data_IF_483449897361
#
_entry.id   IF_483449897361
#
_cell.length_a   1.000
_cell.length_b   1.000
_cell.length_c   1.000
_cell.angle_alpha   90.00
_cell.angle_beta   90.00
_cell.angle_gamma   90.00
#
_symmetry.space_group_name_H-M   'P 1'
#
loop_
_entity.id
_entity.type
_entity.pdbx_description
1 polymer ?
#
# COMPACT_ATOMS: atom_id res chain seq x y z
N UNK A 1 -31.80 72.12 25.27
CA UNK A 1 -30.56 71.36 25.33
C UNK A 1 -30.80 70.21 25.11
N UNK A 2 -31.06 69.84 24.34
CA UNK A 2 -30.91 68.02 23.81
C UNK A 2 -29.77 66.99 23.80
N UNK A 3 -29.92 66.40 24.42
CA UNK A 3 -28.66 65.05 24.50
C UNK A 3 -29.05 64.14 23.36
N UNK A 4 -27.56 64.32 22.51
CA UNK A 4 -27.60 63.02 21.47
C UNK A 4 -26.97 62.09 21.83
N UNK A 5 -27.63 61.23 22.09
CA UNK A 5 -26.93 59.55 22.27
C UNK A 5 -26.23 58.96 21.23
N UNK A 6 -24.39 59.07 21.36
CA UNK A 6 -24.12 57.81 20.28
C UNK A 6 -25.08 56.40 20.29
N UNK A 7 -24.59 55.88 18.89
CA UNK A 7 -24.79 54.14 18.83
C UNK A 7 -23.40 54.24 17.95
N UNK A 8 -22.59 53.90 18.34
CA UNK A 8 -21.14 52.92 17.57
C UNK A 8 -21.68 51.74 17.71
N UNK A 9 -21.92 51.02 16.41
CA UNK A 9 -22.35 49.74 15.70
C UNK A 9 -21.13 49.21 15.55
N UNK A 10 -20.60 48.39 16.47
CA UNK A 10 -19.30 47.45 16.34
C UNK A 10 -19.36 46.12 16.01
N UNK A 11 -19.39 46.22 14.42
CA UNK A 11 -19.46 45.07 14.35
C UNK A 11 -18.14 43.65 14.11
N UNK A 12 -18.59 42.83 14.88
CA UNK A 12 -17.33 42.38 14.84
C UNK A 12 -17.56 41.02 14.29
N UNK A 13 -16.78 40.88 13.25
CA UNK A 13 -16.40 39.38 12.25
C UNK A 13 -15.70 38.63 12.69
N UNK A 14 -16.64 37.55 13.35
CA UNK A 14 -15.74 36.68 13.59
C UNK A 14 -15.39 35.61 12.37
N UNK A 15 -14.28 35.66 12.44
CA UNK A 15 -13.23 34.65 11.62
C UNK A 15 -12.90 33.30 12.19
N UNK A 16 -13.89 32.27 11.51
CA UNK A 16 -13.79 31.22 12.07
C UNK A 16 -12.56 30.33 11.20
N UNK A 17 -11.57 30.40 11.97
CA UNK A 17 -10.64 29.89 11.51
C UNK A 17 -10.60 27.88 11.70
N UNK A 18 -10.98 27.46 10.00
CA UNK A 18 -10.93 26.73 10.15
C UNK A 18 -9.68 25.49 10.39
N UNK A 19 -9.04 25.29 11.45
CA UNK A 19 -8.31 24.10 11.58
C UNK A 19 -8.25 22.86 10.97
N UNK A 20 -7.70 22.87 9.49
CA UNK A 20 -7.62 22.05 9.17
C UNK A 20 -7.03 20.58 9.44
N UNK A 21 -7.59 19.97 10.76
CA UNK A 21 -6.74 18.50 11.26
C UNK A 21 -6.33 17.75 9.68
N UNK A 22 -5.16 18.18 10.09
CA UNK A 22 -4.29 17.05 8.72
C UNK A 22 -4.30 15.81 9.74
N UNK A 23 -4.81 14.83 9.21
CA UNK A 23 -4.67 13.70 10.32
C UNK A 23 -3.50 12.85 9.55
N UNK A 24 -2.43 13.11 10.52
CA UNK A 24 -1.26 12.74 9.89
C UNK A 24 -1.22 10.89 8.93
N UNK A 25 -1.34 10.98 8.15
CA UNK A 25 -1.43 9.12 7.46
C UNK A 25 -0.48 8.59 8.40
N UNK A 26 -0.74 7.39 9.18
CA UNK A 26 0.24 6.83 10.06
C UNK A 26 -0.43 5.24 9.66
N UNK A 27 1.01 4.88 9.54
CA UNK A 27 1.36 3.35 8.95
C UNK A 27 1.74 2.10 10.26
N UNK A 28 1.10 1.56 10.78
CA UNK A 28 1.40 0.49 11.94
C UNK A 28 1.14 -0.55 11.61
N UNK A 29 1.90 -1.65 12.70
CA UNK A 29 1.50 -3.14 12.55
C UNK A 29 0.74 -3.06 13.16
N UNK A 30 -0.81 -4.00 12.73
CA UNK A 30 -2.43 -4.12 12.95
C UNK A 30 -1.93 -4.94 14.12
N UNK A 31 -3.13 -4.50 15.41
CA UNK A 31 -3.32 -5.23 16.68
C UNK A 31 -3.68 -6.67 16.66
N UNK A 32 -3.40 -8.02 16.87
CA UNK A 32 -3.49 -9.18 16.73
C UNK A 32 -5.18 -9.41 16.66
N UNK A 33 -6.02 -8.88 16.89
CA UNK A 33 -7.44 -8.93 17.20
C UNK A 33 -7.42 -8.35 15.30
N UNK A 34 -7.13 -7.03 14.91
CA UNK A 34 -7.00 -6.58 13.56
C UNK A 34 -6.60 -7.61 12.36
N UNK A 35 -5.35 -8.01 12.81
CA UNK A 35 -4.74 -9.42 11.94
C UNK A 35 -5.43 -10.11 11.61
N UNK A 36 -5.91 -10.73 13.13
CA UNK A 36 -6.88 -11.93 12.36
C UNK A 36 -8.31 -11.95 11.68
N UNK A 37 -8.88 -10.91 12.40
CA UNK A 37 -10.10 -10.21 11.27
C UNK A 37 -9.88 -10.29 9.94
N UNK A 38 -8.89 -8.94 9.74
CA UNK A 38 -8.64 -9.12 8.18
C UNK A 38 -8.12 -10.25 7.22
N UNK A 39 -7.51 -10.91 8.25
CA UNK A 39 -6.63 -12.08 7.79
C UNK A 39 -7.27 -13.04 7.31
N UNK A 40 -9.04 -13.31 7.96
CA UNK A 40 -9.80 -14.16 7.64
C UNK A 40 -10.68 -13.55 6.91
N UNK A 41 -10.95 -12.56 6.27
CA UNK A 41 -11.44 -11.92 5.09
C UNK A 41 -10.71 -12.21 3.89
N UNK A 42 -9.97 -12.57 3.96
CA UNK A 42 -9.01 -12.80 2.51
C UNK A 42 -9.23 -13.93 2.32
N UNK A 43 -9.53 -14.50 1.58
CA UNK A 43 -10.23 -16.17 0.98
C UNK A 43 -9.94 -16.85 0.27
N UNK A 44 -10.15 -17.66 -0.47
CA UNK A 44 -9.99 -18.42 -1.88
C UNK A 44 -10.43 -17.97 -2.49
N UNK A 45 -12.05 -17.06 -2.94
CA UNK A 45 -12.39 -16.60 -4.04
C UNK A 45 -12.16 -15.56 -4.11
N UNK A 46 -11.06 -14.82 -3.55
CA UNK A 46 -10.35 -13.72 -3.59
C UNK A 46 -9.09 -13.65 -4.27
N UNK A 47 -8.48 -15.09 -4.25
CA UNK A 47 -7.51 -15.12 -5.28
C UNK A 47 -7.73 -15.34 -6.72
N UNK A 48 -6.64 -15.51 -7.51
CA UNK A 48 -6.70 -15.40 -8.78
C UNK A 48 -7.05 -17.26 -9.31
N UNK A 49 -7.98 -17.61 -10.60
CA UNK A 49 -7.97 -18.80 -10.89
C UNK A 49 -6.57 -19.37 -11.10
N UNK A 50 -6.66 -20.81 -10.46
CA UNK A 50 -5.83 -21.76 -9.91
C UNK A 50 -4.52 -21.49 -9.09
N UNK A 51 -5.02 -20.51 -8.06
CA UNK A 51 -4.50 -20.05 -6.74
C UNK A 51 -4.56 -21.07 -5.76
N UNK A 52 -3.83 -21.76 -5.11
CA UNK A 52 -3.53 -23.27 -3.96
C UNK A 52 -2.20 -22.12 -3.21
N UNK A 53 -2.90 -22.55 -1.88
CA UNK A 53 -1.92 -22.51 -0.31
C UNK A 53 -1.82 -21.19 -0.24
N UNK A 54 -3.04 -20.27 0.16
CA UNK A 54 -2.98 -19.22 0.50
C UNK A 54 -2.16 -19.17 1.96
N UNK A 55 -1.08 -18.57 2.14
CA UNK A 55 -0.19 -17.87 2.78
C UNK A 55 -0.44 -16.40 3.48
N UNK A 56 -0.61 -16.38 4.85
CA UNK A 56 -0.77 -14.58 5.16
C UNK A 56 0.19 -14.87 6.43
N UNK A 57 0.87 -14.29 6.96
CA UNK A 57 1.76 -14.01 8.00
C UNK A 57 1.41 -12.71 8.57
N UNK A 58 0.15 -13.36 9.67
CA UNK A 58 -0.39 -12.16 10.64
C UNK A 58 0.28 -11.20 11.22
N UNK A 59 1.66 -11.69 11.27
CA UNK A 59 2.61 -10.61 11.79
C UNK A 59 3.04 -9.44 10.85
N UNK A 60 2.85 -9.47 9.48
CA UNK A 60 2.94 -8.41 8.61
C UNK A 60 2.07 -7.98 8.23
N UNK A 61 0.76 -7.69 8.59
CA UNK A 61 -0.32 -7.18 8.91
C UNK A 61 -0.08 -5.52 9.06
N UNK A 62 -0.53 -4.49 8.50
CA UNK A 62 -0.47 -3.47 8.59
C UNK A 62 -1.71 -2.79 8.66
N UNK A 63 -1.94 -1.22 9.95
CA UNK A 63 -3.29 -0.80 9.58
C UNK A 63 -2.57 0.14 9.22
N UNK A 64 -3.08 0.82 7.81
CA UNK A 64 -2.98 2.36 7.65
C UNK A 64 -4.23 3.14 7.98
N UNK A 65 -4.40 4.34 8.52
CA UNK A 65 -4.82 5.55 9.24
C UNK A 65 -4.97 6.18 8.01
N UNK A 66 -6.14 6.06 7.61
CA UNK A 66 -6.58 6.93 6.23
C UNK A 66 -7.71 6.83 6.47
N UNK A 67 -8.41 7.72 5.42
CA UNK A 67 -10.23 7.74 5.37
C UNK A 67 -10.61 7.60 3.75
N UNK A 68 -11.35 6.25 3.70
CA UNK A 68 -11.45 5.14 5.28
C UNK A 68 -10.53 4.84 5.46
N UNK A 69 -10.11 4.02 6.31
CA UNK A 69 -9.19 3.70 7.25
C UNK A 69 -9.09 2.28 6.24
N UNK A 70 -7.43 1.59 5.86
CA UNK A 70 -7.48 0.18 5.72
C UNK A 70 -6.51 -0.84 6.66
N UNK A 71 -6.71 -2.04 6.14
CA UNK A 71 -5.66 -3.01 6.82
C UNK A 71 -5.09 -3.54 5.44
N UNK A 72 -3.70 -3.59 5.57
CA UNK A 72 -3.30 -4.38 4.53
C UNK A 72 -2.78 -5.69 4.42
N UNK A 73 -2.59 -5.93 3.81
CA UNK A 73 -2.61 -7.98 4.44
C UNK A 73 -1.72 -8.68 3.42
N UNK A 74 -0.49 -8.76 3.59
CA UNK A 74 0.43 -9.29 2.75
C UNK A 74 -0.35 -10.55 2.15
N UNK A 75 -0.20 -11.31 1.15
CA UNK A 75 -0.31 -12.60 0.77
C UNK A 75 0.53 -12.97 -0.31
N UNK A 76 0.74 -14.59 0.22
CA UNK A 76 1.57 -15.74 -0.90
C UNK A 76 0.85 -16.60 -1.24
N UNK A 77 0.51 -17.23 -2.43
CA UNK A 77 0.29 -18.48 -2.77
C UNK A 77 0.38 -19.07 -3.78
N UNK A 78 0.81 -20.48 -3.72
CA UNK A 78 1.33 -20.99 -5.45
C UNK A 78 -0.24 -20.96 -6.02
N UNK A 79 0.78 -21.40 -7.65
CA UNK A 79 -0.01 -20.57 -8.58
C UNK A 79 -0.22 -22.52 -9.08
N UNK A 80 -0.50 -23.10 -9.19
CA UNK A 80 -0.76 -24.61 -9.64
C UNK A 80 -0.64 -24.12 -11.51
N UNK A 81 0.84 -24.48 -11.90
CA UNK A 81 0.98 -24.33 -13.18
C UNK A 81 0.81 -25.95 -13.93
N UNK A 82 0.26 -25.71 -15.22
CA UNK A 82 0.24 -27.49 -16.00
C UNK A 82 0.90 -27.70 -16.13
N UNK A 83 2.39 -27.46 -15.31
CA UNK A 83 3.59 -28.39 -15.95
C UNK A 83 4.01 -28.51 -14.44
N UNK A 84 5.03 -29.84 -15.10
CA UNK A 84 5.77 -30.47 -14.19
C UNK A 84 7.21 -29.75 -13.81
N UNK A 85 7.14 -28.70 -12.97
CA UNK A 85 8.05 -28.17 -11.90
C UNK A 85 8.02 -27.83 -10.92
N UNK A 86 8.96 -27.23 -10.31
CA UNK A 86 8.35 -26.81 -8.67
C UNK A 86 7.87 -25.71 -8.09
N UNK A 87 7.03 -25.30 -7.15
CA UNK A 87 6.11 -24.77 -7.43
C UNK A 87 6.43 -23.17 -7.28
N UNK A 88 5.55 -22.64 -7.77
CA UNK A 88 5.98 -21.16 -8.59
C UNK A 88 5.19 -20.20 -7.38
N UNK A 89 5.54 -19.55 -6.92
CA UNK A 89 4.55 -18.68 -5.73
C UNK A 89 4.78 -17.59 -6.33
N UNK A 90 3.28 -16.72 -6.33
CA UNK A 90 2.96 -15.18 -6.35
C UNK A 90 2.93 -14.46 -5.13
N UNK A 91 3.25 -13.03 -4.92
CA UNK A 91 2.80 -12.36 -4.30
C UNK A 91 1.93 -11.05 -4.45
N UNK A 92 1.24 -10.69 -3.39
CA UNK A 92 0.46 -9.64 -3.15
C UNK A 92 -0.38 -8.84 -2.53
N UNK A 93 -0.98 -7.79 -2.14
CA UNK A 93 -1.16 -7.17 -1.25
C UNK A 93 -3.06 -7.12 -1.03
N UNK A 94 -3.80 -7.48 -0.16
CA UNK A 94 -4.92 -7.88 -0.20
C UNK A 94 -5.53 -6.61 0.66
N UNK A 95 -6.08 -5.19 0.43
CA UNK A 95 -6.73 -4.51 1.09
C UNK A 95 -7.70 -4.82 1.74
N UNK A 96 -8.04 -4.52 3.37
CA UNK A 96 -9.44 -4.78 3.78
C UNK A 96 -9.74 -3.21 4.20
N UNK A 97 -10.90 -3.19 3.79
CA UNK A 97 -11.75 -1.37 4.68
C UNK A 97 -12.20 -1.85 5.53
N UNK A 98 -12.58 -0.89 6.61
CA UNK A 98 -13.12 -0.64 7.59
C UNK A 98 -14.86 -1.08 7.33
N UNK A 99 -15.01 -1.81 6.61
CA UNK A 99 -16.64 -2.26 6.05
C UNK A 99 -16.02 -3.44 5.59
N UNK A 100 -15.09 -3.63 5.80
CA UNK A 100 -14.59 -5.49 5.12
C UNK A 100 -14.81 -6.09 4.08
N UNK A 101 -14.87 -4.68 3.31
CA UNK A 101 -14.55 -5.04 1.38
C UNK A 101 -13.23 -5.20 1.59
N UNK A 102 -12.80 -6.24 0.95
CA UNK A 102 -11.57 -6.83 0.16
C UNK A 102 -11.51 -6.99 -1.05
N UNK A 103 -10.19 -5.98 -1.27
CA UNK A 103 -9.63 -5.80 -2.70
C UNK A 103 -8.18 -6.50 -2.54
N UNK A 104 -7.92 -7.54 -3.59
CA UNK A 104 -6.35 -8.05 -4.24
C UNK A 104 -5.94 -7.37 -5.00
N UNK A 105 -4.56 -7.19 -4.87
CA UNK A 105 -3.79 -6.87 -6.06
C UNK A 105 -2.55 -7.84 -6.10
N UNK A 106 -2.21 -8.45 -7.28
CA UNK A 106 -0.99 -9.26 -7.28
C UNK A 106 -0.57 -8.45 -7.93
N UNK A 107 0.75 -8.70 -7.66
CA UNK A 107 1.70 -7.39 -7.26
C UNK A 107 3.58 -8.17 -7.95
N UNK A 108 3.44 -9.37 -7.64
CA UNK A 108 4.70 -10.15 -8.10
C UNK A 108 4.29 -11.64 -8.97
N UNK A 109 5.06 -11.60 -9.83
CA UNK A 109 4.84 -13.21 -10.11
C UNK A 109 4.10 -13.41 -11.88
N UNK A 110 3.64 -12.00 -11.77
CA UNK A 110 2.51 -12.18 -12.99
C UNK A 110 2.88 -12.40 -14.41
N UNK A 111 3.81 -12.22 -14.71
CA UNK A 111 4.79 -11.94 -15.84
C UNK A 111 5.22 -13.71 -16.09
N UNK A 112 4.76 -14.05 -16.86
CA UNK A 112 5.26 -16.26 -17.19
C UNK A 112 7.06 -15.73 -17.93
N UNK A 113 7.37 -15.04 -18.21
CA UNK A 113 8.43 -14.69 -18.82
C UNK A 113 9.91 -14.43 -17.44
N UNK A 114 9.19 -13.51 -16.79
CA UNK A 114 10.22 -13.84 -15.65
C UNK A 114 9.83 -15.24 -14.35
N UNK A 115 11.29 -15.77 -14.90
CA UNK A 115 11.76 -17.02 -14.02
C UNK A 115 11.78 -17.02 -12.44
N UNK A 116 10.95 -15.87 -11.90
CA UNK A 116 10.99 -15.49 -10.99
C UNK A 116 9.95 -15.64 -9.57
N UNK A 117 10.05 -16.84 -8.41
CA UNK A 117 8.67 -16.97 -7.69
C UNK A 117 9.43 -16.35 -6.11
N UNK A 118 7.71 -15.59 -5.93
CA UNK A 118 7.83 -14.87 -4.29
C UNK A 118 8.53 -15.91 -3.48
N UNK A 119 9.46 -15.38 -2.35
CA UNK A 119 9.78 -16.17 -1.46
C UNK A 119 9.00 -15.73 0.22
N UNK A 120 8.83 -14.52 -0.22
CA UNK A 120 8.27 -13.40 0.97
C UNK A 120 7.97 -11.70 0.99
N UNK A 121 7.36 -11.29 1.51
CA UNK A 121 7.53 -10.19 2.05
C UNK A 121 8.80 -9.37 3.06
N UNK A 122 9.59 -9.12 2.72
CA UNK A 122 11.07 -8.20 3.37
C UNK A 122 10.29 -6.87 4.13
N UNK A 123 9.91 -6.10 3.98
CA UNK A 123 9.63 -5.03 4.11
C UNK A 123 8.23 -4.64 3.73
N UNK A 124 7.60 -3.15 4.36
CA UNK A 124 6.68 -2.48 3.87
C UNK A 124 6.30 -1.52 4.53
N UNK A 125 6.60 -0.04 3.39
CA UNK A 125 6.44 1.07 3.69
C UNK A 125 5.72 2.31 3.48
N UNK A 126 5.53 3.34 3.62
CA UNK A 126 4.98 4.24 3.14
C UNK A 126 5.94 4.93 2.42
N UNK A 127 5.53 5.79 1.08
CA UNK A 127 6.10 7.18 0.47
C UNK A 127 5.23 8.41 0.48
N UNK A 128 5.63 8.97 0.04
CA UNK A 128 4.79 10.29 -0.05
C UNK A 128 4.24 10.27 -1.63
N UNK A 129 3.34 10.53 -1.60
CA UNK A 129 1.79 10.68 -2.61
C UNK A 129 1.73 12.19 -3.29
N UNK A 130 0.57 12.03 -3.91
CA UNK A 130 -0.02 13.23 -3.85
C UNK A 130 -1.13 13.19 -3.78
N UNK A 131 -1.73 12.06 -3.64
CA UNK A 131 -3.03 11.58 -3.34
C UNK A 131 -3.59 11.75 -1.88
N UNK A 132 -4.82 11.49 -0.95
CA UNK A 132 -4.94 11.10 0.12
C UNK A 132 -4.24 10.33 0.72
N UNK A 133 -3.99 9.37 0.13
CA UNK A 133 -3.74 8.04 0.47
C UNK A 133 -1.64 8.40 0.13
N UNK A 134 -1.16 7.97 1.00
CA UNK A 134 0.33 7.85 0.56
C UNK A 134 0.40 6.53 -0.49
N UNK A 135 1.65 6.68 -1.49
CA UNK A 135 2.55 5.38 -2.05
C UNK A 135 2.98 4.45 -1.04
N UNK A 136 2.53 3.02 -1.45
CA UNK A 136 2.95 1.58 -0.53
C UNK A 136 4.65 1.37 -1.52
N UNK A 137 5.38 1.09 -0.07
CA UNK A 137 6.71 0.30 -0.65
C UNK A 137 6.89 -1.07 -0.36
N UNK A 138 6.64 -1.81 -1.45
CA UNK A 138 6.85 -3.39 -0.69
C UNK A 138 7.94 -3.77 -1.30
N UNK A 139 8.81 -4.61 -0.17
CA UNK A 139 9.71 -5.68 -0.66
C UNK A 139 9.72 -6.75 -0.39
N UNK A 140 9.88 -7.51 -1.70
CA UNK A 140 9.87 -8.61 -1.22
C UNK A 140 11.11 -9.52 -1.62
N UNK A 141 11.06 -10.42 -1.06
CA UNK A 141 12.81 -11.28 -1.75
C UNK A 141 11.96 -12.33 -2.62
N UNK A 142 12.39 -12.44 -3.55
CA UNK A 142 12.20 -13.10 -4.98
C UNK A 142 13.62 -13.85 -5.12
N UNK A 143 13.11 -15.46 -5.74
CA UNK A 143 14.45 -16.22 -6.41
C UNK A 143 14.15 -16.66 -7.75
N UNK A 144 15.16 -16.94 -8.62
CA UNK A 144 15.02 -17.58 -9.31
C UNK A 144 14.37 -19.40 -9.40
N UNK A 145 15.37 -20.15 -8.45
CA UNK A 145 15.86 -21.07 -7.80
C UNK A 145 17.04 -21.31 -7.60
N UNK A 146 17.86 -20.29 -8.32
CA UNK A 146 19.37 -20.16 -8.56
C UNK A 146 19.70 -19.32 -7.53
N UNK A 147 19.44 -17.58 -7.56
CA UNK A 147 19.94 -16.92 -6.71
C UNK A 147 18.54 -16.08 -6.36
N UNK A 148 18.58 -15.78 -4.70
CA UNK A 148 17.93 -14.65 -4.38
C UNK A 148 18.03 -13.40 -4.16
N UNK A 149 16.88 -12.44 -4.19
CA UNK A 149 17.62 -11.41 -4.40
C UNK A 149 16.33 -9.96 -3.86
N UNK A 150 16.43 -9.33 -3.61
CA UNK A 150 15.26 -8.07 -3.20
C UNK A 150 14.90 -7.51 -4.18
N UNK A 151 13.54 -7.74 -4.54
CA UNK A 151 12.56 -6.82 -5.17
C UNK A 151 11.50 -5.97 -4.48
N UNK A 152 11.84 -4.51 -5.20
CA UNK A 152 11.09 -3.17 -5.11
C UNK A 152 10.07 -3.63 -5.60
N UNK A 153 8.25 -2.71 -5.02
CA UNK A 153 7.16 -2.93 -5.68
C UNK A 153 6.93 -1.54 -5.40
N UNK A 154 6.35 -0.73 -6.37
CA UNK A 154 5.47 0.47 -5.72
C UNK A 154 4.10 0.64 -6.03
N UNK A 155 3.18 0.74 -5.15
CA UNK A 155 1.43 1.13 -5.49
C UNK A 155 1.23 2.27 -5.75
N UNK A 156 0.44 2.55 -6.36
CA UNK A 156 -0.32 4.30 -6.41
C UNK A 156 -1.77 3.80 -5.56
N UNK A 157 -2.29 5.23 -5.37
CA UNK A 157 -3.84 4.83 -4.92
C UNK A 157 -4.39 5.59 -6.26
N UNK A 158 -5.26 4.65 -6.96
CA UNK A 158 -6.35 5.36 -7.97
C UNK A 158 -7.66 5.96 -7.23
N UNK A 159 -7.77 6.74 -6.97
CA UNK A 159 -8.92 7.75 -6.85
C UNK A 159 -9.91 7.12 -7.48
N UNK A 160 -9.98 7.14 -8.76
CA UNK A 160 -11.52 6.96 -9.93
C UNK A 160 -11.56 5.29 -9.26
N UNK A 161 -10.70 4.31 -8.72
CA UNK A 161 -11.46 2.89 -8.71
C UNK A 161 -10.99 2.97 -7.36
N UNK A 162 -10.65 3.63 -6.29
CA UNK A 162 -10.84 3.44 -4.47
C UNK A 162 -9.80 2.71 -4.19
N UNK A 163 -8.57 1.74 -5.17
CA UNK A 163 -7.34 0.74 -4.50
C UNK A 163 -6.44 1.00 -5.38
N UNK A 164 -5.40 0.42 -4.43
CA UNK A 164 -4.13 0.38 -4.76
C UNK A 164 -4.18 -0.21 -5.93
N UNK A 165 -3.38 0.25 -7.32
CA UNK A 165 -2.65 -0.56 -8.39
C UNK A 165 -1.09 -0.28 -8.45
N UNK A 166 -0.41 -1.28 -9.17
CA UNK A 166 0.96 -1.02 -9.25
C UNK A 166 1.44 -0.29 -10.26
N UNK A 167 2.64 0.61 -9.55
CA UNK A 167 2.97 0.98 -10.84
C UNK A 167 4.55 0.83 -10.91
N UNK A 168 4.09 -0.19 -12.07
CA UNK A 168 5.08 -0.95 -12.72
C UNK A 168 6.43 -0.11 -13.23
N UNK A 169 6.07 0.89 -14.10
CA UNK A 169 7.05 1.57 -14.70
C UNK A 169 8.17 1.96 -13.53
N UNK A 170 7.56 2.75 -12.50
CA UNK A 170 7.89 3.52 -11.55
C UNK A 170 9.05 2.53 -10.68
N UNK A 171 8.14 1.14 -10.49
CA UNK A 171 9.23 -0.07 -9.61
C UNK A 171 10.19 -0.56 -10.41
N UNK A 172 9.99 -0.95 -11.82
CA UNK A 172 10.89 -1.01 -12.58
C UNK A 172 12.33 0.09 -12.58
N UNK A 173 11.98 1.35 -12.63
CA UNK A 173 13.23 2.54 -11.87
C UNK A 173 13.79 2.29 -10.62
N UNK A 174 13.08 1.82 -10.25
CA UNK A 174 13.74 1.74 -8.75
C UNK A 174 14.85 0.41 -8.76
N UNK A 175 14.29 -0.49 -9.35
CA UNK A 175 14.82 -1.78 -9.53
C UNK A 175 16.54 -1.26 -10.20
N UNK A 176 16.41 -0.57 -11.51
CA UNK A 176 17.50 -0.04 -11.93
C UNK A 176 18.53 1.11 -11.72
N UNK A 177 18.41 1.50 -10.49
CA UNK A 177 19.20 1.97 -9.70
C UNK A 177 19.99 1.45 -8.82
N UNK A 178 20.04 0.03 -8.77
CA UNK A 178 20.84 -0.69 -7.70
C UNK A 178 21.51 -0.09 -6.61
N UNK A 179 20.28 0.51 -5.70
CA UNK A 179 20.12 0.44 -4.32
C UNK A 179 20.26 -0.27 -3.57
N UNK A 180 21.19 -0.39 -1.90
CA UNK A 180 20.49 -1.19 -1.38
C UNK A 180 18.94 -0.98 -0.48
N UNK A 181 17.97 -2.03 -1.36
CA UNK A 181 16.42 -1.53 -0.85
C UNK A 181 16.04 -1.80 0.56
N UNK A 182 16.19 -0.87 1.10
CA UNK A 182 15.33 -0.57 2.27
C UNK A 182 13.64 0.79 1.63
N UNK A 183 13.08 0.34 2.67
CA UNK A 183 11.97 1.73 2.38
C UNK A 183 12.56 3.11 3.00
N UNK A 184 13.48 3.60 4.02
CA UNK A 184 14.42 4.79 4.05
C UNK A 184 14.81 4.91 2.87
N UNK A 185 15.51 4.32 2.18
CA UNK A 185 16.27 4.19 0.96
C UNK A 185 15.28 4.63 -0.27
N UNK A 186 14.68 3.72 -0.20
CA UNK A 186 13.24 4.19 -1.65
C UNK A 186 12.31 5.47 -1.13
N UNK A 187 12.31 5.71 -0.06
CA UNK A 187 11.95 6.74 0.33
C UNK A 187 12.72 8.45 0.07
N UNK A 188 14.00 7.98 0.19
CA UNK A 188 15.09 9.26 -0.35
C UNK A 188 14.87 9.05 -1.85
N UNK A 189 15.21 7.94 -2.39
CA UNK A 189 15.15 7.91 -3.82
C UNK A 189 13.79 8.43 -4.81
N UNK A 190 12.86 8.24 -3.88
CA UNK A 190 11.50 8.84 -4.57
C UNK A 190 11.01 10.49 -4.32
N UNK A 191 11.93 10.69 -3.64
CA UNK A 191 11.86 12.28 -2.70
C UNK A 191 12.51 13.21 -3.66
N UNK A 192 14.05 12.65 -3.99
CA UNK A 192 14.75 13.18 -5.19
C UNK A 192 13.91 13.22 -6.57
N UNK A 193 13.30 12.38 -6.90
CA UNK A 193 12.47 12.75 -8.39
C UNK A 193 10.86 12.19 -8.30
N UNK A 194 10.54 13.41 -7.04
CA UNK A 194 9.23 13.59 -7.28
C UNK A 194 8.18 12.94 -8.50
N UNK A 195 8.29 13.08 -9.72
CA UNK A 195 7.65 12.94 -10.76
C UNK A 195 8.21 12.21 -11.94
N UNK A 196 8.08 11.67 -12.47
CA UNK A 196 7.51 11.95 -14.32
C UNK A 196 6.20 12.36 -13.90
N UNK A 197 6.21 13.94 -14.79
CA UNK A 197 5.40 14.41 -15.31
C UNK A 197 4.26 14.22 -16.68
N UNK A 198 3.72 13.68 -16.42
CA UNK A 198 2.69 13.66 -17.36
C UNK A 198 1.53 12.51 -17.67
#
# INVERSE_FOLDING_TARGET
MTLRHLSHHFLILATLSTVACHAQTVMRKATPADANAAGGKVTAPALPAGAAKLEIDRKQIMSLSVIPALTLVPVRFSKNGDTAGPPFHQCGLATVTGTGETHLLITFGTDWTEAESCVSLSAIGTAESKSKYPALVLIYQATTGHESFPEPVLLKWNAASGIYELDAERSQWITTQQLPYTIPNIRKLLAKNPGERK
#
